data_IF_451135482906
#
_entry.id   IF_451135482906
#
_cell.length_a   1.000
_cell.length_b   1.000
_cell.length_c   1.000
_cell.angle_alpha   90.00
_cell.angle_beta   90.00
_cell.angle_gamma   90.00
#
_symmetry.space_group_name_H-M   'P 1'
#
loop_
_entity.id
_entity.type
_entity.pdbx_description
1 polymer ?
#
# COMPACT_ATOMS: atom_id res chain seq x y z
N UNK A 1 -11.32 3.72 -9.71
CA UNK A 1 -11.15 2.08 -9.34
C UNK A 1 -11.05 1.84 -10.38
N UNK A 2 -12.23 1.08 -10.82
CA UNK A 2 -12.37 -0.03 -12.33
C UNK A 2 -12.18 0.84 -13.25
N UNK A 3 -11.94 2.13 -13.69
CA UNK A 3 -11.68 2.94 -14.74
C UNK A 3 -10.00 2.49 -14.96
N UNK A 4 -9.03 2.74 -13.71
CA UNK A 4 -7.73 2.57 -13.40
C UNK A 4 -7.15 0.98 -13.93
N UNK A 5 -8.09 -0.04 -13.87
CA UNK A 5 -7.99 -1.36 -13.89
C UNK A 5 -8.59 -2.16 -14.96
N UNK A 6 -7.99 -2.59 -16.00
CA UNK A 6 -8.94 -3.17 -16.87
C UNK A 6 -9.29 -4.36 -16.30
N UNK A 7 -9.09 -5.17 -15.20
CA UNK A 7 -8.69 -6.52 -14.59
C UNK A 7 -9.72 -6.73 -12.95
N UNK A 8 -10.06 -7.44 -12.72
CA UNK A 8 -11.01 -8.04 -11.73
C UNK A 8 -9.53 -8.46 -10.65
N UNK A 9 -8.95 -8.59 -11.08
CA UNK A 9 -7.45 -8.87 -10.76
C UNK A 9 -7.27 -8.30 -9.51
N UNK A 10 -7.11 -6.78 -9.24
CA UNK A 10 -6.63 -6.08 -8.41
C UNK A 10 -8.66 -5.57 -7.41
N UNK A 11 -9.04 -6.04 -7.61
CA UNK A 11 -10.15 -5.80 -7.06
C UNK A 11 -10.48 -5.55 -5.20
N UNK A 12 -9.42 -6.85 -4.97
CA UNK A 12 -9.22 -6.91 -3.38
C UNK A 12 -8.51 -5.78 -2.81
N UNK A 13 -8.22 -4.76 -3.34
CA UNK A 13 -7.85 -3.23 -2.84
C UNK A 13 -8.68 -2.37 -2.69
N UNK A 14 -9.46 -2.41 -1.62
CA UNK A 14 -10.29 -1.28 -1.18
C UNK A 14 -10.04 0.65 -0.91
N UNK A 15 -10.10 1.63 -1.93
CA UNK A 15 -9.57 2.37 -1.84
C UNK A 15 -10.90 3.29 -1.15
N UNK A 16 -10.47 4.19 0.11
CA UNK A 16 -11.58 4.92 0.89
C UNK A 16 -11.39 6.44 0.35
N UNK A 17 -12.37 7.11 -0.40
CA UNK A 17 -12.36 8.65 -0.25
C UNK A 17 -13.52 9.16 0.49
N UNK A 18 -12.98 10.35 0.79
CA UNK A 18 -13.74 11.26 1.77
C UNK A 18 -14.47 12.45 1.29
N UNK A 19 -15.96 12.77 1.46
CA UNK A 19 -16.19 14.02 0.21
C UNK A 19 -16.11 15.06 1.15
N UNK A 20 -15.40 16.19 0.43
CA UNK A 20 -15.29 17.36 1.27
C UNK A 20 -16.70 18.39 1.03
N UNK A 21 -16.83 18.69 -0.39
CA UNK A 21 -17.58 19.59 -0.74
C UNK A 21 -18.67 19.27 -1.90
N UNK A 22 -19.55 19.79 -2.25
CA UNK A 22 -20.44 19.76 -3.40
C UNK A 22 -20.08 21.15 -4.11
N UNK A 23 -19.69 20.81 -5.40
CA UNK A 23 -19.61 21.91 -6.39
C UNK A 23 -20.73 21.92 -7.42
N UNK A 24 -21.65 22.15 -8.02
CA UNK A 24 -22.90 21.96 -9.00
C UNK A 24 -23.11 20.75 -8.64
N UNK A 25 -23.10 19.99 -9.36
CA UNK A 25 -23.40 18.30 -9.55
C UNK A 25 -22.32 17.59 -9.03
N UNK A 26 -20.74 18.34 -8.96
CA UNK A 26 -19.80 17.33 -8.76
C UNK A 26 -19.67 17.01 -7.21
N UNK A 27 -19.42 16.25 -6.65
CA UNK A 27 -18.91 15.66 -5.31
C UNK A 27 -17.01 15.91 -5.32
N UNK A 28 -16.21 17.02 -4.82
CA UNK A 28 -15.20 17.21 -4.54
C UNK A 28 -14.82 16.03 -3.23
N UNK A 29 -14.03 14.83 -3.70
CA UNK A 29 -13.53 14.16 -2.44
C UNK A 29 -11.84 14.64 -2.31
N UNK A 30 -11.77 13.81 -1.09
CA UNK A 30 -9.95 13.62 -1.05
C UNK A 30 -9.59 12.43 -0.55
N UNK A 31 -8.35 12.05 -0.56
CA UNK A 31 -8.18 9.83 -0.14
C UNK A 31 -8.25 10.07 1.53
N UNK A 32 -8.86 9.29 1.82
CA UNK A 32 -9.09 8.70 2.88
C UNK A 32 -8.05 7.57 3.78
N UNK A 33 -8.00 6.21 2.51
CA UNK A 33 -7.22 5.58 3.06
C UNK A 33 -6.96 4.44 1.94
N UNK A 34 -6.40 3.32 1.86
CA UNK A 34 -6.77 2.28 1.38
C UNK A 34 -6.67 1.25 2.15
N UNK A 35 -6.96 -0.11 1.90
CA UNK A 35 -7.16 -1.37 2.71
C UNK A 35 -7.31 -2.52 1.73
N UNK A 36 -6.92 -3.69 1.83
CA UNK A 36 -7.21 -5.04 1.68
C UNK A 36 -8.00 -5.40 1.89
N UNK A 37 -9.01 -6.07 0.92
CA UNK A 37 -10.27 -6.81 1.37
C UNK A 37 -9.88 -8.08 2.54
N UNK A 38 -10.90 -7.86 3.52
CA UNK A 38 -10.93 -9.25 4.48
C UNK A 38 -10.46 -10.75 4.06
N UNK A 39 -11.41 -11.30 2.53
CA UNK A 39 -11.34 -12.40 2.04
C UNK A 39 -10.22 -12.35 1.32
N UNK A 40 -9.33 -11.78 0.70
CA UNK A 40 -8.01 -11.57 0.50
C UNK A 40 -6.98 -11.26 1.72
N UNK A 41 -7.17 -11.23 2.87
CA UNK A 41 -6.24 -11.19 3.78
C UNK A 41 -6.02 -12.20 4.72
N UNK A 42 -7.39 -12.83 4.58
CA UNK A 42 -7.76 -14.44 4.96
C UNK A 42 -6.96 -15.34 4.47
N UNK A 43 -6.93 -15.31 3.17
CA UNK A 43 -6.11 -15.80 1.95
C UNK A 43 -5.01 -16.03 1.59
N UNK A 44 -4.07 -15.24 2.21
CA UNK A 44 -3.11 -14.92 2.48
C UNK A 44 -2.36 -15.65 3.67
N UNK A 45 -2.81 -15.80 5.02
CA UNK A 45 -2.60 -17.13 5.95
C UNK A 45 -2.24 -18.17 5.47
N UNK A 46 -0.97 -18.58 5.79
CA UNK A 46 -0.35 -20.17 5.56
C UNK A 46 0.13 -20.76 7.01
N UNK A 47 -0.08 -21.90 7.29
CA UNK A 47 0.61 -22.74 8.18
C UNK A 47 2.00 -22.93 7.99
N UNK A 48 2.99 -23.16 8.68
CA UNK A 48 4.52 -23.26 8.76
C UNK A 48 4.99 -22.35 8.10
N UNK A 49 4.80 -20.70 7.70
CA UNK A 49 5.57 -20.17 7.33
C UNK A 49 5.70 -18.86 8.66
N UNK A 50 6.30 -18.24 8.93
CA UNK A 50 6.89 -17.13 9.14
C UNK A 50 6.00 -16.01 8.84
N UNK A 51 5.05 -15.02 9.13
CA UNK A 51 4.44 -13.51 8.46
C UNK A 51 5.16 -12.90 9.51
N UNK A 52 5.83 -11.86 8.74
CA UNK A 52 6.40 -10.48 9.05
C UNK A 52 5.62 -9.03 8.60
N UNK A 53 4.75 -8.90 9.79
CA UNK A 53 4.55 -7.18 9.74
C UNK A 53 5.45 -5.95 9.80
N UNK A 54 5.30 -5.22 8.85
CA UNK A 54 6.16 -4.01 9.37
C UNK A 54 4.69 -2.95 8.94
N UNK A 55 4.94 -1.81 9.95
CA UNK A 55 4.15 -0.31 9.72
C UNK A 55 5.14 0.91 9.70
N UNK A 56 4.86 1.66 9.20
CA UNK A 56 5.79 2.80 9.51
C UNK A 56 4.34 4.11 9.12
N UNK A 57 4.74 4.91 9.75
CA UNK A 57 4.31 6.80 9.50
C UNK A 57 4.93 7.77 9.05
N UNK A 58 4.64 8.06 7.39
CA UNK A 58 5.28 8.65 6.48
C UNK A 58 4.89 10.37 6.32
N UNK A 59 5.74 11.67 6.08
CA UNK A 59 4.99 12.36 5.28
C UNK A 59 5.05 12.49 3.94
N UNK A 60 3.93 12.84 2.86
CA UNK A 60 4.21 12.83 1.49
C UNK A 60 4.92 14.38 1.52
N UNK A 61 5.05 14.56 0.02
CA UNK A 61 5.68 15.86 -0.36
C UNK A 61 4.38 16.68 -0.37
N UNK A 62 3.13 16.38 -0.80
CA UNK A 62 1.63 16.98 -0.20
C UNK A 62 1.06 17.24 1.31
N UNK A 63 2.31 17.00 2.22
CA UNK A 63 1.76 17.20 3.14
C UNK A 63 0.44 16.40 3.82
N UNK A 64 0.34 15.40 3.43
CA UNK A 64 -0.04 14.26 4.26
C UNK A 64 0.83 13.62 5.03
N UNK A 65 0.22 13.47 6.30
CA UNK A 65 0.40 12.14 7.37
C UNK A 65 0.30 10.66 6.55
N UNK A 66 0.42 10.13 6.54
CA UNK A 66 0.22 8.27 6.15
C UNK A 66 0.85 7.31 7.26
N UNK A 67 -0.18 6.53 7.53
CA UNK A 67 0.54 5.36 7.95
C UNK A 67 0.07 3.99 7.34
N UNK A 68 1.29 3.68 6.49
CA UNK A 68 1.61 2.59 5.75
C UNK A 68 1.60 1.22 6.47
N UNK A 69 1.13 0.04 6.25
CA UNK A 69 0.95 -1.28 7.36
C UNK A 69 1.15 -2.50 5.62
N UNK A 70 2.39 -3.15 5.69
CA UNK A 70 2.80 -4.39 5.00
C UNK A 70 2.91 -5.58 6.17
N UNK A 71 2.57 -6.71 5.18
CA UNK A 71 2.89 -8.28 5.28
C UNK A 71 3.34 -8.75 4.44
N UNK A 72 4.17 -9.74 4.63
CA UNK A 72 4.67 -10.89 4.04
C UNK A 72 5.19 -12.12 4.71
N UNK A 73 5.69 -12.87 3.83
CA UNK A 73 5.37 -14.01 4.57
C UNK A 73 6.72 -14.82 4.34
N UNK A 74 7.19 -15.34 5.00
CA UNK A 74 8.61 -16.72 3.99
C UNK A 74 8.17 -17.78 3.37
N UNK A 75 9.29 -17.53 1.97
CA UNK A 75 8.85 -18.48 1.36
C UNK A 75 9.65 -20.26 1.43
N UNK A 76 8.53 -21.37 0.93
CA UNK A 76 9.22 -22.08 1.47
C UNK A 76 10.00 -22.62 -0.29
N UNK A 77 11.75 -22.92 0.71
CA UNK A 77 12.33 -23.03 -0.64
C UNK A 77 12.52 -24.75 -0.96
N UNK A 78 12.45 -25.41 -0.05
CA UNK A 78 12.63 -26.46 -0.41
C UNK A 78 11.31 -27.97 -0.24
N UNK A 79 10.62 -28.78 -0.95
CA UNK A 79 9.72 -29.49 -1.19
C UNK A 79 9.59 -30.23 -0.18
N UNK A 80 10.81 -30.90 0.30
CA UNK A 80 10.77 -31.53 1.79
C UNK A 80 10.46 -31.13 2.81
N UNK A 81 10.78 -29.83 3.13
CA UNK A 81 10.07 -29.39 4.28
C UNK A 81 9.01 -28.66 4.51
N UNK A 82 8.62 -29.19 5.56
CA UNK A 82 7.13 -28.69 5.70
C UNK A 82 7.23 -27.26 6.65
N UNK A 83 7.63 -26.89 7.21
CA UNK A 83 8.39 -25.48 7.63
C UNK A 83 9.36 -24.94 6.82
N UNK A 84 8.95 -23.41 7.64
CA UNK A 84 9.98 -22.26 6.97
C UNK A 84 9.78 -21.47 7.70
N UNK A 85 10.50 -20.72 9.14
CA UNK A 85 10.25 -20.10 10.14
C UNK A 85 11.84 -19.22 10.09
N UNK A 86 11.76 -18.34 10.53
CA UNK A 86 12.33 -17.39 10.21
C UNK A 86 12.79 -16.79 11.87
N UNK A 87 14.13 -17.00 12.24
CA UNK A 87 14.74 -16.91 13.50
C UNK A 87 14.37 -15.29 14.00
N UNK A 88 14.28 -14.92 15.27
CA UNK A 88 14.10 -13.92 15.46
C UNK A 88 14.75 -12.38 15.05
N UNK A 89 16.20 -12.43 14.75
CA UNK A 89 16.72 -11.51 14.05
C UNK A 89 17.11 -11.27 12.87
N UNK A 90 16.72 -12.54 12.25
CA UNK A 90 16.43 -12.29 10.57
C UNK A 90 15.02 -11.40 10.37
N UNK A 91 14.01 -11.76 11.44
CA UNK A 91 12.38 -11.01 11.37
C UNK A 91 12.80 -9.52 11.62
N UNK A 92 13.35 -9.37 12.55
CA UNK A 92 14.00 -8.00 12.69
C UNK A 92 14.89 -7.24 11.67
N UNK A 93 15.98 -7.89 10.70
CA UNK A 93 16.31 -7.40 9.87
C UNK A 93 15.15 -7.35 8.59
N UNK A 94 14.67 -7.80 7.83
CA UNK A 94 13.62 -7.55 7.31
C UNK A 94 12.48 -6.82 7.90
N UNK A 95 11.63 -6.73 8.89
CA UNK A 95 11.08 -5.79 9.15
C UNK A 95 11.38 -4.53 9.03
N UNK A 96 12.93 -3.81 9.41
CA UNK A 96 13.45 -2.63 9.36
C UNK A 96 13.75 -2.43 7.43
N UNK A 97 13.82 -3.30 6.96
CA UNK A 97 14.20 -3.43 5.57
C UNK A 97 12.77 -3.17 4.71
N UNK A 98 11.61 -3.62 5.26
CA UNK A 98 10.84 -3.23 4.64
C UNK A 98 9.79 -1.65 5.14
N UNK A 99 10.26 -1.03 6.64
CA UNK A 99 10.36 0.08 6.76
C UNK A 99 10.54 0.80 6.05
N UNK A 100 12.21 0.71 5.98
CA UNK A 100 13.17 2.00 5.32
C UNK A 100 12.66 1.88 3.22
N UNK A 101 12.51 0.85 3.07
CA UNK A 101 11.42 0.64 1.99
C UNK A 101 10.16 1.74 1.76
N UNK A 102 9.44 1.43 2.34
CA UNK A 102 8.15 2.16 2.26
C UNK A 102 8.10 3.26 2.70
N UNK A 103 9.35 3.69 3.66
CA UNK A 103 9.90 4.99 3.92
C UNK A 103 10.16 6.06 2.84
N UNK A 104 10.83 5.13 2.16
CA UNK A 104 11.55 6.00 1.05
C UNK A 104 11.03 6.19 -0.46
N UNK A 105 9.86 5.25 -0.49
CA UNK A 105 8.88 5.46 -1.77
C UNK A 105 7.83 6.46 -1.32
N UNK A 106 7.50 6.11 -0.29
CA UNK A 106 6.10 7.07 0.01
C UNK A 106 6.29 8.44 0.29
N UNK A 107 7.74 8.73 0.95
CA UNK A 107 8.12 10.27 1.09
C UNK A 107 8.96 10.98 -0.32
N UNK A 108 9.11 10.21 -1.53
CA UNK A 108 9.44 10.44 -2.77
C UNK A 108 7.75 11.28 -3.20
N UNK A 109 7.13 10.43 -3.43
CA UNK A 109 5.67 10.31 -3.90
C UNK A 109 4.85 11.64 -3.00
N UNK A 110 4.00 12.08 -4.66
CA UNK A 110 2.37 12.86 -4.16
C UNK A 110 1.39 11.21 -4.18
N UNK A 111 0.46 11.73 -3.64
CA UNK A 111 -1.03 10.87 -3.03
C UNK A 111 -1.17 10.42 -4.27
N UNK A 112 -1.38 10.70 -5.64
CA UNK A 112 -1.72 9.99 -7.21
C UNK A 112 -0.91 8.95 -7.50
N UNK A 113 0.50 9.66 -7.34
CA UNK A 113 1.21 8.77 -8.30
C UNK A 113 1.36 8.06 -7.16
N UNK A 114 1.36 8.14 -5.55
CA UNK A 114 1.50 6.50 -4.38
C UNK A 114 0.32 5.17 -4.82
N UNK A 115 -1.22 6.28 -5.49
CA UNK A 115 -2.19 5.16 -5.51
C UNK A 115 -2.10 4.36 -7.12
N UNK A 116 -1.07 5.18 -7.82
CA UNK A 116 -0.72 4.38 -8.90
C UNK A 116 0.24 3.15 -8.74
N UNK A 117 1.12 3.16 -7.82
CA UNK A 117 2.13 1.99 -7.78
C UNK A 117 1.73 1.52 -6.99
N UNK A 118 0.35 1.58 -5.90
CA UNK A 118 -0.04 0.45 -5.18
C UNK A 118 -1.29 -0.50 -5.99
N UNK A 119 -1.25 -0.03 -7.05
CA UNK A 119 -2.37 -0.67 -7.76
C UNK A 119 -1.55 -1.53 -8.68
N UNK A 120 -0.11 -0.75 -9.32
CA UNK A 120 0.66 -1.15 -10.24
C UNK A 120 1.66 -2.52 -9.22
N UNK A 121 1.60 -2.70 -8.03
CA UNK A 121 2.44 -3.67 -7.40
C UNK A 121 4.07 -3.36 -7.22
N UNK A 122 4.40 -2.02 -7.16
CA UNK A 122 6.00 -1.43 -7.28
C UNK A 122 6.75 -1.62 -6.32
N UNK A 123 5.73 -1.09 -5.43
CA UNK A 123 6.14 -0.88 -3.26
C UNK A 123 6.44 -2.52 -3.47
N UNK A 124 5.18 -3.29 -3.49
CA UNK A 124 5.70 -4.96 -3.23
C UNK A 124 6.69 -5.56 -3.81
N UNK A 125 6.77 -5.57 -4.78
CA UNK A 125 7.92 -6.05 -5.83
C UNK A 125 9.67 -5.47 -5.04
N UNK A 126 9.29 -3.98 -4.65
CA UNK A 126 10.93 -3.29 -4.29
C UNK A 126 11.08 -4.03 -2.96
N UNK A 127 10.05 -4.21 -2.00
CA UNK A 127 9.96 -5.08 -1.21
C UNK A 127 10.80 -6.58 -1.21
N UNK A 128 10.05 -7.33 -1.74
CA UNK A 128 10.39 -8.39 -1.82
C UNK A 128 11.87 -8.23 -2.64
N UNK A 129 12.75 -7.70 -4.06
CA UNK A 129 13.91 -7.53 -4.04
C UNK A 129 14.78 -7.37 -2.52
N UNK A 130 14.93 -5.89 -1.82
CA UNK A 130 15.72 -5.65 -0.82
C UNK A 130 15.83 -6.64 0.38
N UNK A 131 14.61 -7.75 0.41
CA UNK A 131 14.16 -8.63 1.50
C UNK A 131 14.93 -9.73 0.65
N UNK A 132 15.23 -10.61 -0.14
CA UNK A 132 15.86 -11.30 -0.81
C UNK A 132 16.71 -11.62 -0.35
N UNK A 133 18.16 -10.43 -0.29
CA UNK A 133 19.34 -10.38 0.03
C UNK A 133 19.47 -11.09 1.95
N UNK A 134 18.36 -10.79 2.88
CA UNK A 134 18.51 -11.72 4.00
C UNK A 134 17.81 -12.86 4.20
N UNK A 135 16.59 -12.95 3.67
CA UNK A 135 15.82 -14.18 3.38
C UNK A 135 15.00 -14.24 2.45
N UNK A 136 14.55 -14.89 1.48
CA UNK A 136 13.48 -15.37 0.48
C UNK A 136 12.04 -14.75 1.17
N UNK A 137 11.45 -14.03 0.34
CA UNK A 137 9.56 -13.49 1.28
C UNK A 137 8.56 -13.54 -0.30
N UNK A 138 7.96 -14.52 0.16
CA UNK A 138 6.85 -14.45 -1.05
C UNK A 138 5.30 -13.88 -0.27
N UNK A 139 4.16 -13.27 -1.32
CA UNK A 139 3.49 -12.62 -1.03
C UNK A 139 3.18 -11.49 -0.17
N UNK A 140 4.01 -10.72 -0.65
CA UNK A 140 4.39 -9.29 0.05
C UNK A 140 3.21 -8.71 -0.39
N UNK A 141 1.97 -8.01 0.55
CA UNK A 141 1.38 -7.01 0.16
C UNK A 141 1.08 -5.85 0.86
N UNK A 142 0.69 -4.67 0.72
CA UNK A 142 0.32 -3.59 1.57
C UNK A 142 -0.98 -4.13 1.95
N UNK A 143 -0.93 -3.65 3.18
CA UNK A 143 -2.70 -4.28 3.90
C UNK A 143 -2.99 -3.08 4.23
N UNK A 144 -2.97 -1.61 4.72
CA UNK A 144 -3.58 -0.52 4.76
C UNK A 144 -2.75 0.71 4.57
N UNK A 145 -3.24 1.30 4.00
CA UNK A 145 -2.86 3.01 4.21
C UNK A 145 -3.40 4.07 4.73
N UNK A 146 -3.50 4.46 6.13
CA UNK A 146 -4.40 5.14 6.63
C UNK A 146 -3.85 6.15 6.85
N UNK A 147 -4.61 7.57 6.35
CA UNK A 147 -4.38 8.90 6.72
C UNK A 147 -4.88 8.98 8.17
N UNK A 148 -3.47 10.08 8.60
CA UNK A 148 -3.37 9.95 10.16
C UNK A 148 -3.53 11.57 10.21
N UNK A 149 -2.83 12.52 9.19
CA UNK A 149 -3.51 14.12 8.74
C UNK A 149 -3.23 14.53 7.33
N UNK A 150 -4.51 14.72 7.06
CA UNK A 150 -4.83 15.58 5.81
C UNK A 150 -4.14 17.01 5.60
N UNK A 151 -4.13 17.47 4.75
CA UNK A 151 -3.54 18.97 4.29
C UNK A 151 -5.19 19.19 4.22
N UNK A 152 -5.29 20.98 4.62
CA UNK A 152 -6.43 21.42 4.70
C UNK A 152 -6.79 22.09 3.26
N UNK A 153 -7.41 21.84 2.10
CA UNK A 153 -7.53 22.20 0.94
C UNK A 153 -8.62 23.39 1.18
N UNK A 154 -8.87 24.68 0.39
CA UNK A 154 -9.70 25.20 0.16
C UNK A 154 -10.18 25.05 -1.32
N UNK A 155 -11.45 25.78 -1.52
CA UNK A 155 -12.61 25.21 -2.57
C UNK A 155 -11.56 24.94 -3.97
N UNK A 156 -10.99 26.34 -4.33
CA UNK A 156 -10.48 26.32 -5.54
C UNK A 156 -9.54 25.48 -5.91
N UNK A 157 -8.36 25.46 -4.48
CA UNK A 157 -7.65 24.24 -5.00
C UNK A 157 -8.01 23.00 -5.09
N UNK A 158 -9.48 22.30 -4.17
CA UNK A 158 -9.85 20.92 -4.84
C UNK A 158 -10.36 20.93 -6.23
N UNK A 159 -10.87 22.08 -6.98
CA UNK A 159 -11.54 22.04 -8.01
C UNK A 159 -10.17 22.13 -8.78
N UNK A 160 -8.76 22.85 -8.51
CA UNK A 160 -7.99 22.57 -9.58
C UNK A 160 -7.16 20.86 -9.64
N UNK A 161 -7.43 20.32 -8.72
CA UNK A 161 -7.14 18.79 -8.06
C UNK A 161 -7.96 18.07 -9.34
N UNK A 162 -8.84 18.26 -9.24
CA UNK A 162 -10.34 17.46 -10.27
C UNK A 162 -10.13 17.88 -11.30
N UNK A 163 -9.96 19.20 -11.72
CA UNK A 163 -9.86 19.46 -13.28
C UNK A 163 -8.78 19.21 -14.24
N UNK A 164 -7.47 18.49 -13.42
CA UNK A 164 -6.81 17.98 -14.38
C UNK A 164 -7.00 16.65 -15.11
N UNK A 165 -7.87 15.60 -14.32
CA UNK A 165 -8.80 14.25 -14.69
C UNK A 165 -9.59 14.77 -15.43
N UNK A 166 -9.75 15.09 -16.73
CA UNK A 166 -10.64 14.61 -17.81
C UNK A 166 -10.41 13.39 -18.53
N UNK A 167 -11.14 12.29 -17.32
CA UNK A 167 -11.54 10.89 -18.35
C UNK A 167 -11.73 10.69 -19.35
N UNK A 168 -10.93 10.70 -20.02
CA UNK A 168 -11.35 10.32 -21.71
C UNK A 168 -11.73 8.76 -21.45
N UNK A 169 -13.31 9.04 -21.87
CA UNK A 169 -14.51 8.42 -22.73
C UNK A 169 -13.54 7.70 -23.76
#
# INVERSE_FOLDING_TARGET
HGDLVDEQAHAYRLFSWRSVEVANNDVLTVFAGMRLSNDKFSSLLRKYRTLVEAGVDVRTPDGYILRASCIGFTKKLNANRKACYAQQSKREEIRNAMINTMRDLISSKNIADLCTEIISETMEKEIINKCQTIMQIDNVYVTKIKVIKAPVYTVEELKKLHQGRTVQK
#
